data_IF_274963310233
#
_entry.id   IF_274963310233
#
_cell.length_a   1.000
_cell.length_b   1.000
_cell.length_c   1.000
_cell.angle_alpha   90.00
_cell.angle_beta   90.00
_cell.angle_gamma   90.00
#
_symmetry.space_group_name_H-M   'P 1'
#
loop_
_entity.id
_entity.type
_entity.pdbx_description
1 polymer ?
#
# COMPACT_ATOMS: atom_id res chain seq x y z
N UNK A 1 24.59 15.95 23.02
CA UNK A 1 23.68 15.20 22.81
C UNK A 1 23.10 15.58 21.44
N UNK A 2 22.59 14.74 20.72
CA UNK A 2 21.98 15.41 19.48
C UNK A 2 20.31 14.59 19.56
N UNK A 3 19.47 15.80 19.05
CA UNK A 3 18.09 15.23 19.48
C UNK A 3 17.52 15.37 17.99
N UNK A 4 16.23 14.35 17.47
CA UNK A 4 15.63 14.81 16.50
C UNK A 4 14.06 14.11 16.87
N UNK A 5 13.62 14.62 16.10
CA UNK A 5 12.02 14.72 15.54
C UNK A 5 11.50 13.09 15.28
N UNK A 6 10.60 12.47 15.51
CA UNK A 6 10.31 10.93 14.90
C UNK A 6 9.05 10.65 15.09
N UNK A 7 8.65 9.81 14.09
CA UNK A 7 7.07 9.16 14.47
C UNK A 7 6.84 7.98 15.01
N UNK A 8 6.43 8.37 16.31
CA UNK A 8 6.12 7.16 17.06
C UNK A 8 4.40 6.36 16.83
N UNK A 9 4.35 5.19 16.39
CA UNK A 9 3.11 4.62 16.16
C UNK A 9 2.88 3.71 17.28
N UNK A 10 1.47 4.34 18.11
CA UNK A 10 1.29 3.46 19.19
C UNK A 10 -0.19 2.93 18.55
N UNK A 11 -0.08 1.54 19.08
CA UNK A 11 -1.07 0.46 18.70
C UNK A 11 -1.75 0.48 20.03
N UNK A 12 -3.39 -0.04 20.21
CA UNK A 12 -3.83 -0.23 20.64
C UNK A 12 -4.77 -1.40 20.35
N UNK A 13 -5.52 -2.16 21.33
CA UNK A 13 -6.72 -3.00 20.76
C UNK A 13 -7.80 -2.19 21.56
N UNK A 14 -8.47 -2.41 20.68
CA UNK A 14 -10.44 -1.54 21.12
C UNK A 14 -11.15 -2.98 21.26
N UNK A 15 -12.06 -2.70 21.80
CA UNK A 15 -13.14 -3.57 21.44
C UNK A 15 -13.25 -5.16 20.91
N UNK A 16 -13.27 -6.05 21.23
CA UNK A 16 -12.94 -7.17 20.60
C UNK A 16 -11.78 -7.65 20.12
N UNK A 17 -10.64 -7.36 19.88
CA UNK A 17 -9.09 -7.31 19.33
C UNK A 17 -9.49 -6.23 18.32
N UNK A 18 -10.17 -5.46 17.99
CA UNK A 18 -9.86 -4.33 16.83
C UNK A 18 -8.80 -3.72 17.48
N UNK A 19 -7.77 -3.48 16.09
CA UNK A 19 -5.95 -2.71 16.41
C UNK A 19 -6.88 -1.03 15.92
N UNK A 20 -6.28 -0.16 17.24
CA UNK A 20 -6.39 1.29 16.63
C UNK A 20 -5.26 1.69 16.59
N UNK A 21 -4.09 2.00 15.85
CA UNK A 21 -3.16 2.78 15.57
C UNK A 21 -3.07 4.18 15.47
N UNK A 22 -2.26 4.86 16.19
CA UNK A 22 -2.18 6.55 16.47
C UNK A 22 -1.05 7.00 16.41
N UNK A 23 -0.39 7.99 15.35
CA UNK A 23 1.23 8.70 15.14
C UNK A 23 0.54 9.61 16.00
N UNK A 24 2.33 9.65 17.17
CA UNK A 24 2.39 10.87 17.55
C UNK A 24 3.64 11.65 17.04
N UNK A 25 4.29 12.38 17.28
CA UNK A 25 5.44 13.13 16.86
C UNK A 25 6.20 12.93 18.02
N UNK A 26 7.32 12.73 18.41
CA UNK A 26 8.12 12.24 19.33
C UNK A 26 9.59 13.12 19.22
N UNK A 27 10.59 13.32 20.58
CA UNK A 27 12.00 13.83 20.20
C UNK A 27 12.06 12.57 20.79
N UNK A 28 13.21 12.48 20.38
CA UNK A 28 14.53 11.28 20.26
C UNK A 28 15.46 11.67 21.06
N UNK A 29 16.30 11.03 21.66
CA UNK A 29 17.86 11.25 21.54
C UNK A 29 18.73 10.42 20.36
N UNK A 30 20.35 10.45 20.69
CA UNK A 30 20.72 9.22 19.30
C UNK A 30 20.67 8.14 19.45
N UNK A 31 20.55 7.62 20.86
CA UNK A 31 19.98 6.16 21.20
C UNK A 31 18.68 5.48 20.76
N UNK A 32 17.94 6.79 20.33
CA UNK A 32 16.49 6.45 19.65
C UNK A 32 15.68 6.08 20.84
N UNK A 33 15.81 6.61 22.08
CA UNK A 33 15.21 6.80 23.18
C UNK A 33 14.29 7.82 23.09
N UNK A 34 12.93 7.79 23.52
CA UNK A 34 11.95 9.19 23.34
C UNK A 34 12.07 9.49 24.70
N UNK A 35 12.62 11.07 24.55
CA UNK A 35 13.04 11.70 25.58
C UNK A 35 11.56 12.99 25.85
N UNK A 36 11.12 13.17 25.02
CA UNK A 36 9.49 13.93 24.95
C UNK A 36 8.40 13.76 23.83
N UNK A 37 7.16 13.19 24.35
CA UNK A 37 5.91 13.65 23.56
C UNK A 37 5.81 14.89 23.26
N UNK A 38 5.21 15.32 21.55
CA UNK A 38 4.95 16.56 21.54
C UNK A 38 3.67 16.62 21.22
N UNK A 39 2.90 18.08 21.03
CA UNK A 39 1.79 18.36 20.55
C UNK A 39 1.65 18.20 19.35
N UNK A 40 2.74 18.30 18.82
CA UNK A 40 2.24 18.68 17.33
C UNK A 40 1.74 17.84 16.32
N UNK A 41 1.25 16.82 16.55
CA UNK A 41 0.42 16.09 16.51
C UNK A 41 -1.17 15.95 16.00
N UNK A 42 -1.18 17.09 16.79
CA UNK A 42 -2.80 17.48 16.99
C UNK A 42 -3.32 18.58 16.05
N UNK A 43 -1.77 19.54 14.92
CA UNK A 43 -1.94 20.13 13.76
C UNK A 43 -2.07 19.35 12.58
N UNK A 44 -1.99 18.39 12.32
CA UNK A 44 -1.76 17.38 11.64
C UNK A 44 -3.35 16.99 10.65
N UNK A 45 -4.21 17.01 11.22
CA UNK A 45 -5.49 16.65 11.25
C UNK A 45 -6.34 17.07 9.55
N UNK A 46 -6.68 16.19 9.17
CA UNK A 46 -7.01 16.40 7.56
C UNK A 46 -8.37 17.04 7.30
N UNK A 47 -9.04 17.63 7.99
CA UNK A 47 -10.28 18.85 7.91
C UNK A 47 -9.97 19.81 9.17
N UNK A 48 -10.26 20.64 8.34
CA UNK A 48 -10.72 22.22 8.98
C UNK A 48 -12.21 22.22 9.22
N UNK A 49 -13.24 21.39 9.00
CA UNK A 49 -14.25 21.55 8.99
C UNK A 49 -14.76 20.41 9.87
N UNK A 50 -14.32 19.36 10.59
CA UNK A 50 -14.10 18.18 11.43
C UNK A 50 -13.94 18.81 12.64
N UNK A 51 -14.69 19.02 13.86
CA UNK A 51 -14.14 19.20 15.31
C UNK A 51 -14.20 17.21 15.38
N UNK A 52 -14.55 16.55 14.86
CA UNK A 52 -14.31 14.75 15.29
C UNK A 52 -13.04 14.58 14.27
N UNK A 53 -12.33 14.06 15.36
CA UNK A 53 -11.23 13.63 14.85
C UNK A 53 -11.14 12.18 14.74
N UNK A 54 -10.51 11.49 13.55
CA UNK A 54 -10.07 9.97 13.74
C UNK A 54 -9.14 9.56 14.94
N UNK A 55 -9.45 8.54 15.19
CA UNK A 55 -8.15 8.18 16.76
C UNK A 55 -7.29 7.27 15.46
N UNK A 56 -7.63 6.88 14.84
CA UNK A 56 -7.46 5.57 13.37
C UNK A 56 -6.25 6.47 12.78
N UNK A 57 -4.85 5.70 12.46
CA UNK A 57 -3.90 5.99 11.11
C UNK A 57 -4.59 6.36 10.36
N UNK A 58 -4.82 6.71 9.06
CA UNK A 58 -5.17 7.25 7.53
C UNK A 58 -3.99 6.12 7.27
N UNK A 59 -3.32 5.87 7.33
CA UNK A 59 -2.08 4.86 6.69
C UNK A 59 -1.07 6.20 5.69
N UNK A 60 -1.33 7.48 5.92
CA UNK A 60 -0.53 8.94 4.92
C UNK A 60 0.90 8.80 5.61
N UNK A 61 1.47 9.75 4.83
CA UNK A 61 2.62 10.16 5.15
C UNK A 61 2.83 11.53 6.17
N UNK A 62 1.91 12.01 6.21
CA UNK A 62 1.41 13.23 6.77
C UNK A 62 2.57 13.51 7.87
N UNK A 63 2.72 12.76 9.17
CA UNK A 63 3.87 12.89 9.83
C UNK A 63 4.58 12.86 9.82
N UNK A 64 5.31 12.08 8.88
CA UNK A 64 7.00 12.14 8.42
C UNK A 64 7.05 13.13 7.66
N UNK A 65 6.45 14.09 7.23
CA UNK A 65 6.75 15.52 6.26
C UNK A 65 6.62 16.86 7.27
N UNK A 66 5.66 16.33 8.72
CA UNK A 66 6.21 17.34 9.71
C UNK A 66 7.41 17.22 10.41
N UNK A 67 7.87 15.80 10.96
CA UNK A 67 8.78 15.54 11.61
C UNK A 67 10.06 15.80 10.92
N UNK A 68 10.03 16.00 9.31
CA UNK A 68 11.28 16.57 8.61
C UNK A 68 11.19 17.79 8.36
N UNK A 69 10.21 18.58 8.66
CA UNK A 69 10.36 19.86 8.63
C UNK A 69 10.89 20.33 10.15
N UNK A 70 10.50 19.70 11.02
CA UNK A 70 10.88 20.05 12.39
C UNK A 70 12.31 20.15 12.74
N UNK A 71 12.81 18.67 12.52
CA UNK A 71 14.13 18.44 12.01
C UNK A 71 14.95 19.56 11.29
N UNK A 72 14.73 19.86 10.21
CA UNK A 72 15.18 20.84 9.46
C UNK A 72 15.16 22.63 9.97
N UNK A 73 14.21 22.65 10.45
CA UNK A 73 13.98 24.12 11.37
C UNK A 73 14.41 24.16 12.75
N UNK A 74 14.70 22.91 13.52
CA UNK A 74 15.46 23.23 14.77
C UNK A 74 16.80 22.32 14.93
N UNK A 75 17.07 21.67 13.96
CA UNK A 75 18.47 20.97 14.76
C UNK A 75 19.40 21.06 12.95
N UNK A 76 18.91 21.21 11.76
CA UNK A 76 19.66 20.80 10.75
C UNK A 76 20.08 22.17 10.48
N UNK A 77 19.39 23.05 9.80
CA UNK A 77 19.55 24.47 9.45
C UNK A 77 19.38 25.52 10.24
N UNK A 78 18.46 25.65 10.73
CA UNK A 78 18.10 27.24 11.37
C UNK A 78 17.98 27.39 13.09
N UNK A 79 18.12 25.97 13.36
CA UNK A 79 18.68 26.22 14.87
C UNK A 79 17.39 26.84 16.17
N UNK A 80 16.27 27.03 15.16
CA UNK A 80 15.49 27.44 16.30
C UNK A 80 14.56 27.21 17.76
N UNK A 81 14.62 27.95 18.99
CA UNK A 81 14.38 27.23 19.95
C UNK A 81 12.49 27.03 19.83
N UNK A 82 11.94 27.61 19.40
CA UNK A 82 10.49 27.25 19.32
C UNK A 82 9.91 27.33 17.96
N UNK A 83 9.00 26.94 17.31
CA UNK A 83 8.00 26.97 16.49
C UNK A 83 7.70 27.83 15.84
N UNK A 84 7.30 28.75 17.17
CA UNK A 84 7.04 30.20 17.09
C UNK A 84 7.56 31.38 16.27
N UNK A 85 8.65 30.74 15.90
CA UNK A 85 10.39 31.59 15.30
C UNK A 85 10.35 31.59 14.02
N UNK A 86 9.23 30.40 13.42
CA UNK A 86 9.41 29.87 12.34
C UNK A 86 9.01 30.84 10.98
N UNK A 87 9.46 31.23 9.99
CA UNK A 87 9.25 32.42 9.13
C UNK A 87 9.24 31.32 7.56
N UNK A 88 8.58 32.72 6.89
CA UNK A 88 8.11 31.87 5.62
C UNK A 88 9.09 31.61 4.40
N UNK A 89 10.44 32.37 4.77
CA UNK A 89 12.00 31.67 4.09
C UNK A 89 11.90 30.46 4.43
N UNK A 90 12.00 29.77 6.18
CA UNK A 90 12.53 28.87 6.40
C UNK A 90 11.70 27.75 5.80
N UNK A 91 10.34 27.73 5.76
CA UNK A 91 9.56 26.82 4.99
C UNK A 91 9.74 26.63 3.75
N UNK A 92 9.87 27.74 2.71
CA UNK A 92 10.36 27.42 1.39
C UNK A 92 11.54 27.10 1.57
N UNK A 93 12.57 27.27 2.23
CA UNK A 93 13.74 26.08 2.00
C UNK A 93 13.98 25.42 2.31
N UNK A 94 12.76 24.82 3.42
CA UNK A 94 12.77 23.47 3.39
C UNK A 94 11.81 22.58 2.31
N UNK A 95 10.86 23.69 1.84
CA UNK A 95 10.15 23.00 0.96
C UNK A 95 10.72 22.40 -0.61
N UNK A 96 12.05 23.75 -0.96
CA UNK A 96 12.53 23.48 -2.25
C UNK A 96 13.84 22.52 -1.65
N UNK A 97 14.50 22.23 -0.62
CA UNK A 97 15.61 21.51 -0.38
C UNK A 97 14.85 19.97 -0.26
N UNK A 98 13.50 19.76 0.34
CA UNK A 98 13.12 18.78 0.34
C UNK A 98 12.53 18.37 -1.93
N UNK A 99 12.21 18.97 -1.90
CA UNK A 99 11.82 18.93 -3.56
C UNK A 99 13.04 18.45 -4.53
N UNK A 100 14.07 18.98 -4.16
CA UNK A 100 15.08 18.75 -4.60
C UNK A 100 16.37 18.10 -3.99
N UNK A 101 15.94 17.10 -3.16
CA UNK A 101 16.50 16.09 -2.63
C UNK A 101 18.09 16.35 -1.59
N UNK A 102 17.83 17.50 -1.16
CA UNK A 102 19.32 18.17 -0.46
C UNK A 102 18.78 17.99 1.26
N UNK A 103 18.12 17.77 1.63
CA UNK A 103 17.93 17.27 2.71
C UNK A 103 18.75 16.66 3.46
N UNK A 104 19.40 16.66 4.51
CA UNK A 104 20.46 16.03 5.35
C UNK A 104 19.82 14.75 5.78
N UNK A 105 20.78 13.88 5.38
CA UNK A 105 19.86 12.13 5.43
C UNK A 105 19.41 11.84 4.46
N UNK A 106 18.19 12.68 3.63
CA UNK A 106 17.13 12.30 2.80
C UNK A 106 17.63 12.41 1.17
N UNK A 107 18.26 11.44 0.52
CA UNK A 107 18.94 11.87 -0.88
C UNK A 107 18.17 11.45 -2.00
N UNK A 108 16.49 10.87 -1.58
CA UNK A 108 15.69 10.37 -2.41
C UNK A 108 14.78 10.91 -3.33
N UNK A 109 15.25 11.24 -4.58
CA UNK A 109 14.16 11.71 -5.65
C UNK A 109 13.25 11.50 -5.46
N UNK A 110 12.38 12.30 -5.91
CA UNK A 110 10.49 12.75 -5.67
C UNK A 110 9.84 12.86 -6.50
N UNK A 111 8.98 12.53 -6.85
CA UNK A 111 7.73 12.99 -7.96
C UNK A 111 7.11 14.29 -7.40
N UNK A 112 6.28 14.59 -8.70
CA UNK A 112 5.51 15.96 -8.18
C UNK A 112 4.72 15.93 -6.74
N UNK A 113 3.65 14.49 -7.46
CA UNK A 113 2.14 14.44 -6.40
C UNK A 113 3.13 14.27 -4.99
N UNK A 114 4.60 13.81 -4.70
CA UNK A 114 4.95 13.32 -3.10
C UNK A 114 5.46 14.92 -2.77
N UNK A 115 5.91 15.46 -3.60
CA UNK A 115 6.42 16.71 -3.57
C UNK A 115 4.85 18.13 -3.39
N UNK A 116 3.92 17.71 -4.21
CA UNK A 116 2.78 18.57 -3.46
C UNK A 116 1.50 18.23 -2.14
N UNK A 117 1.94 16.57 -1.94
CA UNK A 117 1.85 16.21 -0.56
C UNK A 117 2.39 16.77 0.41
N UNK A 118 3.63 16.81 0.32
CA UNK A 118 4.62 17.41 1.19
C UNK A 118 4.03 18.72 1.51
N UNK A 119 3.86 19.45 0.45
CA UNK A 119 3.51 21.07 0.64
C UNK A 119 2.39 21.22 1.34
N UNK A 120 1.12 20.54 0.85
CA UNK A 120 0.14 20.90 1.16
C UNK A 120 0.02 20.50 2.50
N UNK A 121 0.67 19.08 3.06
CA UNK A 121 0.92 19.21 4.51
C UNK A 121 1.09 19.93 5.57
N UNK A 122 2.69 20.81 5.24
CA UNK A 122 3.22 21.49 6.03
C UNK A 122 2.43 22.88 5.83
N UNK A 123 1.94 23.47 4.57
CA UNK A 123 0.80 24.57 4.96
C UNK A 123 0.17 24.19 5.53
N UNK A 124 -0.95 23.06 5.91
CA UNK A 124 -2.33 22.83 6.79
C UNK A 124 -1.54 22.63 8.44
N UNK A 125 -0.38 21.92 8.30
CA UNK A 125 0.17 21.85 9.68
C UNK A 125 0.07 23.61 10.20
N UNK A 126 0.95 24.50 9.52
CA UNK A 126 1.45 25.73 9.93
C UNK A 126 -0.07 26.66 10.02
N UNK A 127 -0.96 26.31 9.16
CA UNK A 127 -2.35 27.07 9.17
C UNK A 127 -3.04 26.95 10.32
N UNK A 128 -3.11 25.39 10.86
CA UNK A 128 -3.79 24.91 12.20
C UNK A 128 -2.55 25.48 13.10
N UNK A 129 -1.90 25.89 13.73
CA UNK A 129 -0.48 25.72 14.38
C UNK A 129 -0.74 27.35 14.57
N UNK A 130 -0.49 28.31 13.75
CA UNK A 130 -0.70 29.78 13.57
C UNK A 130 -2.25 29.92 13.81
N UNK A 131 -3.11 29.66 13.72
CA UNK A 131 -4.20 29.63 14.26
C UNK A 131 -4.99 29.46 16.13
N UNK A 132 -4.10 28.57 16.58
CA UNK A 132 -3.77 28.59 17.49
C UNK A 132 -2.96 28.86 18.73
N UNK A 133 -2.17 30.32 17.96
CA UNK A 133 -0.78 30.45 18.62
C UNK A 133 -0.44 32.00 17.38
N UNK A 134 -1.68 32.80 17.10
CA UNK A 134 -1.43 33.97 16.27
C UNK A 134 -0.81 34.92 17.44
N UNK A 135 -0.98 35.04 18.04
CA UNK A 135 -0.18 36.24 18.96
C UNK A 135 0.98 35.93 19.08
N UNK A 136 1.86 35.11 19.08
CA UNK A 136 3.06 34.49 19.33
C UNK A 136 4.14 34.05 17.63
N UNK A 137 3.09 34.02 17.25
CA UNK A 137 3.82 33.31 15.78
C UNK A 137 4.49 34.62 14.94
N UNK A 138 5.36 34.28 14.32
CA UNK A 138 6.31 35.44 13.18
C UNK A 138 5.64 35.55 12.21
N UNK A 139 5.11 34.40 11.70
CA UNK A 139 4.11 34.34 10.38
C UNK A 139 3.07 34.59 10.39
N UNK A 140 1.91 35.21 9.64
CA UNK A 140 0.95 35.42 9.59
C UNK A 140 -0.33 33.98 9.13
N UNK A 141 -1.04 33.78 8.88
CA UNK A 141 -1.86 32.76 8.57
C UNK A 141 -2.14 32.83 7.16
N UNK A 142 -2.49 34.89 6.60
CA UNK A 142 -2.32 35.05 5.45
C UNK A 142 -1.16 34.82 4.42
N UNK A 143 -0.28 35.27 5.06
CA UNK A 143 1.59 34.66 4.28
C UNK A 143 1.58 33.61 3.58
N UNK A 144 0.88 32.21 4.10
CA UNK A 144 0.34 30.48 3.56
C UNK A 144 0.04 30.81 2.32
N UNK A 145 -0.65 31.77 2.35
CA UNK A 145 -1.53 31.54 0.38
C UNK A 145 -1.19 33.04 -0.47
N UNK A 146 -1.23 32.53 -1.13
CA UNK A 146 -1.76 33.57 -2.85
C UNK A 146 -2.48 33.46 -3.47
N UNK A 147 -3.48 34.27 -4.14
CA UNK A 147 -4.67 34.10 -4.46
C UNK A 147 -4.61 34.19 -6.25
N UNK A 148 -4.84 32.85 -6.82
CA UNK A 148 -4.91 33.46 -8.07
C UNK A 148 -6.21 33.03 -9.02
N UNK A 149 -5.81 33.75 -10.36
CA UNK A 149 -7.17 33.64 -10.99
C UNK A 149 -6.65 32.82 -12.14
N UNK A 150 -7.64 31.60 -11.94
CA UNK A 150 -7.53 30.04 -13.02
C UNK A 150 -8.78 30.46 -14.31
N UNK A 151 -9.09 29.79 -14.86
CA UNK A 151 -10.19 29.37 -15.98
C UNK A 151 -10.49 27.68 -15.17
N UNK A 152 -11.74 27.87 -15.04
CA UNK A 152 -12.52 26.22 -14.70
C UNK A 152 -13.05 25.77 -15.98
N UNK A 153 -13.12 24.34 -15.96
CA UNK A 153 -13.20 23.73 -16.98
C UNK A 153 -14.69 24.12 -17.84
N UNK A 154 -15.32 24.74 -17.68
CA UNK A 154 -16.71 25.65 -18.54
C UNK A 154 -16.12 26.71 -19.19
N UNK A 155 -14.68 27.36 -18.63
CA UNK A 155 -14.07 28.55 -19.37
C UNK A 155 -14.23 29.94 -18.63
N UNK A 156 -15.31 29.56 -17.03
CA UNK A 156 -15.64 31.03 -15.76
C UNK A 156 -14.15 31.00 -15.49
N UNK A 157 -13.82 32.79 -15.24
CA UNK A 157 -12.33 32.90 -14.65
C UNK A 157 -12.82 32.92 -13.19
N UNK A 158 -12.11 31.91 -12.07
CA UNK A 158 -12.50 31.45 -10.90
C UNK A 158 -11.03 32.39 -10.02
N UNK A 159 -11.29 32.63 -8.79
CA UNK A 159 -9.91 33.43 -8.26
C UNK A 159 -9.82 31.50 -6.85
N UNK A 160 -8.84 31.65 -6.85
CA UNK A 160 -8.28 30.29 -5.81
C UNK A 160 -7.44 30.42 -5.26
N UNK A 161 -7.35 29.90 -3.91
CA UNK A 161 -6.43 30.70 -3.09
C UNK A 161 -5.26 28.91 -3.23
N UNK A 162 -4.19 29.38 -3.45
CA UNK A 162 -3.07 28.43 -3.69
C UNK A 162 -2.18 28.82 -2.11
N UNK A 163 -0.69 27.41 -2.43
CA UNK A 163 0.39 27.61 -1.45
C UNK A 163 0.86 29.24 -2.07
N UNK A 164 0.78 30.05 -1.30
CA UNK A 164 2.05 31.16 -1.61
C UNK A 164 3.61 30.64 -2.25
N UNK A 165 4.04 29.34 -2.24
CA UNK A 165 5.47 28.89 -2.13
C UNK A 165 5.26 28.16 -4.00
N UNK A 166 6.56 29.16 -4.42
CA UNK A 166 7.26 28.14 -5.20
C UNK A 166 8.04 27.25 -4.83
N UNK A 167 7.78 26.12 -5.49
CA UNK A 167 8.64 24.83 -4.68
C UNK A 167 9.17 24.44 -6.13
N UNK A 168 10.39 24.18 -6.36
CA UNK A 168 11.30 23.14 -7.39
C UNK A 168 11.70 21.34 -6.92
N UNK A 169 11.76 20.56 -7.93
CA UNK A 169 11.40 19.27 -7.37
C UNK A 169 12.65 18.66 -8.37
N UNK A 170 12.82 17.29 -7.79
CA UNK A 170 14.37 16.87 -8.86
C UNK A 170 13.66 16.19 -10.66
N UNK A 171 12.68 16.14 -10.53
CA UNK A 171 12.09 15.89 -11.65
C UNK A 171 11.57 14.58 -12.39
N UNK A 172 11.98 13.45 -11.52
CA UNK A 172 11.54 12.30 -11.01
C UNK A 172 9.63 11.69 -11.51
N UNK A 173 10.03 10.83 -12.70
CA UNK A 173 9.08 10.87 -13.05
C UNK A 173 8.71 9.05 -12.76
N UNK A 174 7.52 8.37 -12.12
CA UNK A 174 7.75 7.17 -11.36
C UNK A 174 7.01 6.56 -12.70
N UNK A 175 7.73 5.85 -13.66
CA UNK A 175 7.44 4.52 -14.04
C UNK A 175 7.02 3.75 -13.34
N UNK A 176 5.68 3.59 -13.22
CA UNK A 176 5.00 2.69 -12.83
C UNK A 176 4.63 1.42 -13.75
N UNK A 177 5.53 0.70 -13.27
CA UNK A 177 4.92 -1.20 -14.14
C UNK A 177 4.09 -1.46 -13.78
N UNK A 178 2.92 -1.34 -14.78
CA UNK A 178 1.44 -1.66 -14.20
C UNK A 178 0.89 -3.47 -14.80
N UNK A 179 1.65 -3.38 -15.59
CA UNK A 179 1.23 -4.74 -16.79
C UNK A 179 2.52 -6.37 -15.96
N UNK A 180 2.14 -7.12 -15.81
CA UNK A 180 2.93 -8.60 -16.10
C UNK A 180 1.96 -9.24 -17.43
N UNK A 181 2.80 -9.53 -18.51
CA UNK A 181 2.41 -11.28 -19.42
C UNK A 181 2.01 -12.33 -18.62
N UNK A 182 1.13 -12.76 -19.17
CA UNK A 182 0.26 -14.05 -18.54
C UNK A 182 1.77 -15.05 -18.02
N UNK A 183 2.68 -15.33 -19.43
CA UNK A 183 3.41 -16.18 -19.54
C UNK A 183 4.46 -16.14 -18.54
N UNK A 184 4.66 -14.64 -17.75
CA UNK A 184 5.65 -14.34 -16.88
C UNK A 184 5.16 -14.69 -15.68
N UNK A 185 3.66 -14.41 -15.31
CA UNK A 185 2.52 -14.66 -13.90
C UNK A 185 2.86 -16.47 -13.79
N UNK A 186 2.56 -16.86 -14.97
CA UNK A 186 2.38 -18.49 -14.96
C UNK A 186 4.08 -18.90 -14.29
N UNK A 187 5.07 -18.37 -14.63
CA UNK A 187 6.36 -18.85 -14.29
C UNK A 187 6.58 -18.19 -12.74
N UNK A 188 6.03 -17.27 -12.60
CA UNK A 188 6.07 -16.59 -10.70
C UNK A 188 4.97 -17.48 -9.95
N UNK A 189 4.25 -17.83 -10.41
CA UNK A 189 3.47 -18.32 -9.58
C UNK A 189 3.94 -19.58 -9.27
N UNK A 190 4.46 -20.58 -10.20
CA UNK A 190 4.64 -21.91 -10.31
C UNK A 190 6.49 -21.92 -9.37
N UNK A 191 6.52 -20.79 -9.62
CA UNK A 191 8.01 -20.17 -8.89
C UNK A 191 7.70 -20.32 -7.06
N UNK A 192 6.58 -19.34 -6.83
CA UNK A 192 5.85 -19.46 -5.48
C UNK A 192 5.48 -20.83 -5.21
N UNK A 193 4.96 -21.35 -5.82
CA UNK A 193 4.48 -22.93 -5.42
C UNK A 193 5.63 -23.51 -4.91
N UNK A 194 6.72 -24.06 -5.71
CA UNK A 194 7.48 -24.65 -5.62
C UNK A 194 8.74 -23.88 -4.42
N UNK A 195 8.65 -22.80 -4.66
CA UNK A 195 9.76 -22.43 -3.33
C UNK A 195 9.54 -21.61 -2.11
N UNK A 196 8.18 -20.67 -2.12
CA UNK A 196 7.39 -19.69 -1.51
C UNK A 196 6.08 -20.59 -1.03
N UNK A 197 5.66 -21.00 -0.89
CA UNK A 197 4.51 -21.53 -0.61
C UNK A 197 3.96 -21.01 0.34
N UNK A 198 4.71 -20.61 1.22
CA UNK A 198 4.45 -19.78 2.57
C UNK A 198 3.36 -18.17 2.16
N UNK A 199 3.78 -17.90 1.09
CA UNK A 199 3.12 -16.67 0.06
C UNK A 199 2.45 -17.11 -0.28
N UNK A 200 1.43 -18.08 -0.85
CA UNK A 200 0.76 -18.57 -2.34
C UNK A 200 -0.62 -17.74 -2.14
N UNK A 201 -1.13 -17.90 -0.59
CA UNK A 201 -2.23 -17.27 -0.42
C UNK A 201 -2.61 -15.97 -0.74
N UNK A 202 -0.87 -15.07 -0.35
CA UNK A 202 -1.37 -13.51 -0.01
C UNK A 202 -1.37 -13.25 -1.44
N UNK A 203 -0.06 -13.34 -2.87
CA UNK A 203 -0.51 -13.78 -4.33
C UNK A 203 -1.84 -14.42 -4.78
N UNK A 204 -2.41 -15.60 -4.41
CA UNK A 204 -3.88 -15.92 -4.91
C UNK A 204 -5.18 -14.65 -4.58
N UNK A 205 -4.75 -14.37 -3.65
CA UNK A 205 -5.98 -13.11 -2.69
C UNK A 205 -5.65 -11.89 -3.49
N UNK A 206 -4.38 -11.33 -3.47
CA UNK A 206 -4.81 -10.15 -4.85
C UNK A 206 -4.79 -10.71 -6.37
N UNK A 207 -4.48 -11.88 -7.07
CA UNK A 207 -4.65 -11.88 -8.54
C UNK A 207 -5.94 -12.13 -8.55
N UNK A 208 -6.69 -13.37 -7.90
CA UNK A 208 -8.11 -14.04 -7.96
C UNK A 208 -8.86 -13.17 -6.95
N UNK A 209 -9.09 -12.14 -6.42
CA UNK A 209 -9.81 -11.47 -5.65
C UNK A 209 -9.73 -10.14 -5.75
N UNK A 210 -8.47 -9.63 -6.06
CA UNK A 210 -8.36 -8.04 -6.35
C UNK A 210 -7.69 -7.53 -5.24
N UNK A 211 -7.48 -8.19 -4.17
CA UNK A 211 -7.39 -7.10 -2.37
C UNK A 211 -6.04 -6.96 -2.83
N UNK A 212 -5.54 -5.57 -1.81
CA UNK A 212 -3.83 -4.82 -1.96
C UNK A 212 -3.57 -5.57 -0.85
N UNK A 213 -2.47 -5.52 -0.99
CA UNK A 213 -1.22 -6.41 -0.47
C UNK A 213 -1.53 -6.58 1.08
N UNK A 214 -1.83 -5.46 1.79
CA UNK A 214 -1.84 -5.31 2.85
C UNK A 214 -3.58 -5.62 3.73
N UNK A 215 -4.43 -5.81 2.43
CA UNK A 215 -5.41 -5.75 3.14
C UNK A 215 -5.88 -7.66 3.09
N UNK A 216 -5.18 -8.87 1.92
CA UNK A 216 -4.31 -9.74 1.75
C UNK A 216 -4.20 -10.30 3.40
N UNK A 217 -3.12 -9.61 4.07
CA UNK A 217 -2.43 -10.39 5.52
C UNK A 217 -3.69 -9.76 6.32
N UNK A 218 -4.85 -9.23 6.40
CA UNK A 218 -5.73 -9.31 7.48
C UNK A 218 -7.03 -10.48 7.03
N UNK A 219 -7.09 -11.78 6.11
CA UNK A 219 -7.46 -12.67 6.09
C UNK A 219 -7.32 -13.69 6.89
N UNK A 220 -8.41 -13.86 8.05
CA UNK A 220 -8.52 -14.91 8.89
C UNK A 220 -9.07 -16.62 8.12
N UNK A 221 -8.62 -17.45 8.91
CA UNK A 221 -8.97 -18.60 8.50
C UNK A 221 -10.95 -19.01 8.72
N UNK A 222 -11.32 -19.84 8.45
CA UNK A 222 -12.70 -20.22 8.36
C UNK A 222 -12.83 -20.33 9.79
N UNK A 223 -11.51 -20.96 10.76
CA UNK A 223 -12.12 -21.07 12.21
C UNK A 223 -10.87 -20.75 12.89
N UNK A 224 -11.16 -19.17 12.75
CA UNK A 224 -10.63 -18.44 13.56
C UNK A 224 -11.42 -17.88 14.77
N UNK A 225 -10.68 -17.78 15.94
CA UNK A 225 -11.56 -17.75 17.10
C UNK A 225 -12.16 -16.09 16.78
N UNK A 226 -11.31 -15.13 15.94
CA UNK A 226 -11.94 -14.22 15.74
C UNK A 226 -13.21 -13.95 14.73
N UNK A 227 -13.77 -14.73 14.23
CA UNK A 227 -14.54 -14.97 13.50
C UNK A 227 -14.01 -15.40 11.65
N UNK A 228 -15.13 -15.93 10.84
CA UNK A 228 -14.38 -16.32 9.82
C UNK A 228 -13.80 -15.35 8.67
N UNK A 229 -12.79 -15.37 7.87
CA UNK A 229 -12.13 -14.15 7.40
C UNK A 229 -12.47 -14.58 5.95
N UNK A 230 -12.22 -15.63 5.70
CA UNK A 230 -12.47 -16.55 4.35
C UNK A 230 -13.96 -17.18 4.63
N UNK A 231 -14.88 -17.37 3.60
CA UNK A 231 -15.97 -18.78 3.35
C UNK A 231 -16.13 -19.32 2.45
N UNK A 232 -16.61 -20.08 2.32
CA UNK A 232 -16.55 -21.03 1.08
C UNK A 232 -18.24 -21.62 0.94
N UNK A 233 -18.54 -20.83 -0.21
CA UNK A 233 -20.26 -20.95 -0.52
C UNK A 233 -20.03 -22.68 -1.31
N UNK A 234 -21.01 -24.13 -0.40
CA UNK A 234 -20.96 -24.96 -1.04
C UNK A 234 -22.46 -25.30 -1.85
N UNK A 235 -22.49 -25.67 -3.07
CA UNK A 235 -23.95 -25.89 -3.70
C UNK A 235 -23.88 -27.32 -4.32
N UNK A 236 -24.07 -27.95 -4.28
CA UNK A 236 -24.49 -29.78 -4.55
C UNK A 236 -23.14 -30.56 -4.60
N UNK A 237 -22.14 -29.90 -3.40
CA UNK A 237 -20.48 -30.72 -2.90
C UNK A 237 -19.80 -30.01 -3.40
N UNK A 238 -19.92 -28.88 -4.76
CA UNK A 238 -19.04 -28.38 -5.34
C UNK A 238 -18.95 -26.43 -4.98
N UNK A 239 -17.76 -26.12 -4.60
CA UNK A 239 -17.76 -24.59 -4.38
C UNK A 239 -18.04 -23.69 -5.22
N UNK A 240 -18.97 -22.77 -4.60
CA UNK A 240 -19.36 -22.40 -5.92
C UNK A 240 -18.86 -20.40 -5.57
N UNK A 241 -18.68 -19.91 -4.47
CA UNK A 241 -18.36 -18.58 -4.53
C UNK A 241 -16.76 -19.12 -2.92
N UNK A 242 -16.41 -17.90 -2.81
CA UNK A 242 -15.57 -17.42 -1.85
C UNK A 242 -15.87 -15.78 -1.16
N UNK A 243 -15.98 -16.10 -0.22
CA UNK A 243 -16.64 -14.95 0.61
C UNK A 243 -15.09 -14.20 1.46
N UNK A 244 -14.83 -13.26 1.34
CA UNK A 244 -13.28 -12.45 2.11
C UNK A 244 -14.06 -11.36 3.14
N UNK A 245 -13.73 -11.38 4.00
CA UNK A 245 -14.06 -10.21 5.35
C UNK A 245 -13.24 -9.53 5.75
N UNK A 246 -13.12 -8.23 5.09
CA UNK A 246 -12.32 -6.79 5.41
C UNK A 246 -13.12 -6.26 5.90
N UNK A 247 -13.77 -6.33 6.76
CA UNK A 247 -14.62 -5.21 7.47
C UNK A 247 -13.69 -4.49 8.82
N UNK A 248 -12.90 -5.03 9.59
CA UNK A 248 -12.07 -4.69 10.69
C UNK A 248 -10.65 -4.93 10.26
N UNK A 249 -9.82 -4.98 10.92
CA UNK A 249 -8.34 -4.87 11.13
C UNK A 249 -8.35 -5.24 12.72
N UNK A 250 -8.29 -6.72 12.89
CA UNK A 250 -8.40 -7.27 14.00
C UNK A 250 -7.02 -7.46 14.40
N UNK A 251 -6.58 -7.70 15.55
CA UNK A 251 -5.36 -8.44 15.79
C UNK A 251 -5.16 -9.69 15.72
N UNK A 252 -4.46 -9.84 14.71
CA UNK A 252 -3.57 -11.52 14.14
C UNK A 252 -2.21 -11.74 15.13
N UNK A 253 -1.85 -11.19 16.01
CA UNK A 253 -0.66 -11.21 16.40
C UNK A 253 -0.48 -11.23 18.29
N UNK A 254 -0.07 -11.73 18.51
CA UNK A 254 0.51 -11.40 20.14
C UNK A 254 1.36 -10.39 20.75
N UNK A 255 2.44 -9.29 19.49
CA UNK A 255 3.28 -8.67 19.51
C UNK A 255 2.13 -7.42 19.40
N UNK A 256 0.98 -7.53 19.00
CA UNK A 256 0.34 -6.10 18.61
C UNK A 256 0.46 -5.68 17.51
N UNK A 257 1.60 -6.15 16.72
CA UNK A 257 2.16 -5.21 15.57
C UNK A 257 0.52 -5.74 14.17
N UNK A 258 0.38 -4.48 13.77
CA UNK A 258 -0.67 -4.44 12.90
C UNK A 258 0.17 -5.29 11.46
N UNK A 259 -1.00 -6.21 11.11
CA UNK A 259 -0.31 -7.07 9.80
C UNK A 259 -0.67 -6.30 8.56
N UNK A 260 -1.40 -5.19 8.23
CA UNK A 260 -1.76 -4.47 7.38
C UNK A 260 -2.68 -3.68 7.56
N UNK A 261 -3.18 -2.44 6.58
CA UNK A 261 -3.71 -1.70 6.91
C UNK A 261 -5.49 -1.96 5.87
N UNK A 262 -6.20 -1.79 5.85
CA UNK A 262 -7.65 -2.29 5.54
C UNK A 262 -7.96 -0.94 4.83
N UNK A 263 -8.06 -0.31 3.48
CA UNK A 263 -8.15 0.72 3.56
C UNK A 263 -9.64 1.14 3.02
N UNK A 264 -10.19 -0.38 2.76
CA UNK A 264 -11.73 -0.32 2.48
C UNK A 264 -12.59 -1.09 3.08
N UNK A 265 -13.08 -0.97 4.09
CA UNK A 265 -13.85 -1.73 4.90
C UNK A 265 -15.25 -2.80 3.80
N UNK A 266 -15.30 -4.37 3.70
CA UNK A 266 -16.35 -4.62 2.59
C UNK A 266 -15.86 -5.70 2.88
N UNK A 267 -17.32 -6.36 2.31
CA UNK A 267 -17.38 -7.57 1.69
C UNK A 267 -16.74 -8.07 0.41
N UNK A 268 -15.45 -9.00 0.07
CA UNK A 268 -14.96 -9.03 -0.92
C UNK A 268 -15.12 -10.21 -1.69
N UNK A 269 -15.04 -10.76 -2.94
CA UNK A 269 -15.46 -12.10 -3.57
C UNK A 269 -14.43 -12.16 -4.56
N UNK A 270 -14.26 -13.22 -4.55
CA UNK A 270 -13.20 -14.21 -5.35
C UNK A 270 -13.94 -13.83 -6.99
N UNK A 271 -13.23 -13.06 -8.10
CA UNK A 271 -13.91 -13.48 -9.10
C UNK A 271 -14.14 -14.67 -9.80
N UNK A 272 -15.21 -15.14 -10.22
CA UNK A 272 -15.52 -16.24 -10.86
C UNK A 272 -14.83 -16.69 -11.24
N UNK A 273 -14.34 -16.21 -12.64
CA UNK A 273 -13.62 -16.84 -13.52
C UNK A 273 -12.41 -17.50 -13.10
N UNK A 274 -11.99 -16.85 -11.79
CA UNK A 274 -11.27 -17.42 -11.12
C UNK A 274 -11.22 -18.42 -9.86
N UNK A 275 -12.42 -18.77 -9.72
CA UNK A 275 -12.63 -19.66 -8.78
C UNK A 275 -11.77 -20.56 -8.39
N UNK A 276 -11.89 -21.52 -9.44
CA UNK A 276 -11.28 -22.58 -9.48
C UNK A 276 -9.57 -22.67 -9.32
N UNK A 277 -8.72 -21.57 -9.89
CA UNK A 277 -7.51 -21.33 -9.85
C UNK A 277 -7.46 -20.68 -8.05
N UNK A 278 -7.81 -20.27 -7.56
CA UNK A 278 -8.14 -19.76 -5.92
C UNK A 278 -8.19 -20.75 -5.16
N UNK A 279 -8.97 -22.00 -5.74
CA UNK A 279 -9.46 -23.05 -4.57
C UNK A 279 -8.22 -23.65 -4.80
N UNK A 280 -7.76 -24.33 -6.06
CA UNK A 280 -6.53 -24.47 -5.86
C UNK A 280 -5.31 -24.27 -5.67
N UNK A 281 -5.49 -22.79 -5.11
CA UNK A 281 -4.16 -22.48 -4.33
C UNK A 281 -4.37 -22.75 -2.81
N UNK A 282 -5.37 -22.08 -2.41
CA UNK A 282 -5.76 -22.98 -1.26
C UNK A 282 -5.77 -24.01 -0.59
N UNK A 283 -5.94 -24.92 -1.41
CA UNK A 283 -5.94 -26.75 -0.99
C UNK A 283 -4.10 -26.76 -1.10
N UNK A 284 -3.33 -26.12 -1.89
CA UNK A 284 -1.67 -26.69 -2.07
C UNK A 284 -1.32 -25.90 -0.58
N UNK A 285 -1.95 -24.52 -0.35
CA UNK A 285 -1.32 -24.01 0.76
C UNK A 285 -1.74 -24.45 2.23
N UNK A 286 -2.92 -25.11 1.94
CA UNK A 286 -3.48 -25.73 3.34
C UNK A 286 -2.95 -27.12 3.66
N UNK A 287 -2.38 -27.52 2.59
CA UNK A 287 -1.58 -29.16 2.45
C UNK A 287 0.15 -28.94 2.93
N UNK A 288 0.42 -27.66 2.70
CA UNK A 288 1.60 -26.90 2.96
C UNK A 288 1.99 -27.04 4.47
N UNK A 289 0.65 -26.13 4.79
CA UNK A 289 0.67 -25.89 6.73
C UNK A 289 0.23 -27.15 7.39
N UNK A 290 -0.20 -28.39 6.96
CA UNK A 290 -0.33 -29.09 7.54
C UNK A 290 0.88 -30.21 7.79
N UNK A 291 1.36 -30.44 6.69
CA UNK A 291 2.80 -30.96 6.55
C UNK A 291 4.05 -30.00 7.57
N UNK A 292 3.59 -29.03 7.69
CA UNK A 292 4.54 -28.37 8.81
C UNK A 292 3.84 -27.94 10.44
N UNK A 293 3.29 -28.40 10.38
CA UNK A 293 2.05 -28.38 11.57
C UNK A 293 2.37 -26.73 12.35
N UNK A 294 2.22 -26.03 11.07
CA UNK A 294 1.95 -24.41 11.60
C UNK A 294 0.50 -24.38 11.97
N UNK A 295 0.58 -23.87 13.46
CA UNK A 295 -0.71 -23.19 14.41
C UNK A 295 -0.40 -21.52 13.91
N UNK A 296 -1.31 -21.23 13.67
CA UNK A 296 -1.98 -19.66 13.43
C UNK A 296 -2.25 -19.36 14.71
N UNK A 297 -1.54 -18.33 15.22
CA UNK A 297 -2.08 -17.65 16.68
C UNK A 297 -3.69 -17.39 16.65
N UNK A 298 -3.82 -16.72 16.03
CA UNK A 298 -5.57 -15.87 15.99
C UNK A 298 -5.83 -16.52 14.66
N UNK A 299 -6.01 -17.33 14.13
CA UNK A 299 -6.43 -17.82 13.35
C UNK A 299 -6.46 -17.23 11.56
N UNK A 300 -5.20 -16.76 11.91
CA UNK A 300 -4.81 -15.82 10.65
C UNK A 300 -4.42 -16.84 9.73
N UNK A 301 -5.12 -16.29 8.48
CA UNK A 301 -4.86 -17.43 7.07
C UNK A 301 -3.64 -17.41 6.52
N UNK A 302 -2.76 -16.62 6.62
CA UNK A 302 -1.43 -16.74 5.93
C UNK A 302 -0.02 -16.33 7.57
N UNK A 303 1.23 -17.50 7.63
CA UNK A 303 1.75 -17.65 8.94
C UNK A 303 3.14 -17.70 8.49
N UNK A 304 4.17 -16.90 9.43
CA UNK A 304 5.51 -17.76 9.37
C UNK A 304 5.54 -18.77 9.77
N UNK A 305 7.07 -19.41 9.60
CA UNK A 305 7.41 -20.19 10.69
C UNK A 305 7.24 -20.79 12.57
N UNK A 306 7.26 -19.46 12.72
CA UNK A 306 6.70 -19.66 14.07
C UNK A 306 5.23 -19.32 14.50
N UNK A 307 4.02 -19.55 13.49
CA UNK A 307 2.80 -19.50 13.62
C UNK A 307 2.34 -18.07 13.57
N UNK A 308 3.31 -16.96 13.37
CA UNK A 308 2.51 -15.22 13.11
C UNK A 308 2.15 -15.02 11.93
N UNK A 309 0.99 -14.50 12.07
CA UNK A 309 0.70 -13.84 11.18
C UNK A 309 1.69 -12.76 10.52
N UNK A 310 1.82 -13.40 8.62
CA UNK A 310 2.56 -12.74 8.11
C UNK A 310 2.19 -10.79 7.90
N UNK A 311 2.78 -10.21 8.10
CA UNK A 311 2.77 -8.59 8.07
C UNK A 311 3.19 -7.98 6.74
N UNK A 312 2.45 -6.97 6.15
CA UNK A 312 2.71 -6.75 4.72
C UNK A 312 4.06 -6.21 4.42
N UNK A 313 5.29 -5.88 5.55
CA UNK A 313 6.25 -5.34 5.16
C UNK A 313 6.85 -6.99 5.02
N UNK A 314 7.07 -8.02 5.94
CA UNK A 314 7.58 -9.02 5.60
C UNK A 314 7.27 -10.12 4.45
N UNK A 315 5.68 -9.65 3.97
CA UNK A 315 5.38 -9.66 2.58
C UNK A 315 5.86 -9.30 1.48
N UNK A 316 6.06 -8.04 1.47
CA UNK A 316 6.91 -7.39 0.67
C UNK A 316 8.38 -7.76 0.58
N UNK A 317 8.92 -7.88 1.80
CA UNK A 317 10.86 -8.43 1.52
C UNK A 317 10.76 -9.64 0.94
N UNK A 318 9.59 -10.97 1.14
CA UNK A 318 10.08 -11.93 0.51
C UNK A 318 9.56 -11.53 -0.80
N UNK A 319 8.54 -10.88 -1.17
CA UNK A 319 8.36 -10.83 -2.93
C UNK A 319 9.64 -10.30 -3.48
N UNK A 320 10.23 -9.29 -2.55
CA UNK A 320 11.97 -8.49 -3.19
C UNK A 320 12.59 -9.77 -3.63
N UNK A 321 12.73 -10.72 -2.84
CA UNK A 321 13.35 -12.18 -3.13
C UNK A 321 13.15 -13.02 -3.57
N UNK A 322 11.75 -12.81 -4.00
CA UNK A 322 11.34 -14.13 -5.42
C UNK A 322 11.61 -13.25 -6.55
N UNK A 323 11.40 -11.99 -6.95
CA UNK A 323 12.02 -11.45 -7.67
C UNK A 323 13.42 -11.17 -7.93
N UNK A 324 14.13 -11.43 -7.39
CA UNK A 324 15.34 -11.75 -7.45
C UNK A 324 15.74 -12.70 -8.05
N UNK A 325 14.85 -14.03 -7.74
CA UNK A 325 14.74 -15.38 -7.67
C UNK A 325 14.74 -15.73 -9.57
N UNK A 326 13.81 -14.79 -9.39
CA UNK A 326 12.93 -15.08 -10.77
C UNK A 326 13.46 -14.16 -11.93
N UNK A 327 14.47 -13.34 -12.03
CA UNK A 327 15.12 -12.49 -12.86
C UNK A 327 16.06 -13.29 -14.00
N UNK A 328 16.82 -14.07 -12.90
CA UNK A 328 17.75 -15.14 -13.92
C UNK A 328 16.87 -16.77 -14.76
N UNK A 329 15.54 -17.10 -14.61
CA UNK A 329 15.11 -17.24 -14.82
C UNK A 329 14.64 -17.14 -16.06
N UNK A 330 13.88 -15.88 -15.64
CA UNK A 330 13.29 -14.99 -16.79
C UNK A 330 14.58 -14.61 -17.86
N UNK A 331 15.69 -14.33 -18.03
CA UNK A 331 16.61 -13.94 -18.25
C UNK A 331 17.43 -15.40 -19.05
N UNK A 332 16.79 -16.51 -18.66
CA UNK A 332 17.66 -17.63 -19.43
C UNK A 332 16.61 -18.40 -20.48
N UNK A 333 15.38 -17.77 -20.70
CA UNK A 333 13.94 -18.28 -21.21
C UNK A 333 14.01 -18.03 -22.72
N UNK A 334 13.66 -18.30 -23.58
CA UNK A 334 13.90 -18.91 -25.31
C UNK A 334 12.58 -17.81 -25.96
N UNK A 335 11.88 -17.40 -24.95
CA UNK A 335 10.64 -16.12 -25.62
C UNK A 335 11.11 -14.57 -24.88
N UNK A 336 11.24 -14.20 -26.19
CA UNK A 336 11.60 -12.80 -25.83
C UNK A 336 10.58 -11.88 -25.01
N UNK A 337 9.32 -12.04 -25.20
CA UNK A 337 8.61 -11.03 -24.40
C UNK A 337 9.17 -11.42 -23.02
N UNK A 338 9.02 -12.49 -22.50
CA UNK A 338 9.85 -13.41 -21.45
C UNK A 338 11.26 -12.77 -21.00
N UNK A 339 12.19 -12.90 -21.65
CA UNK A 339 13.35 -11.61 -21.65
C UNK A 339 13.18 -10.54 -21.21
N UNK A 340 12.91 -9.52 -22.58
CA UNK A 340 12.38 -8.60 -22.22
C UNK A 340 11.86 -7.94 -20.29
N UNK A 341 10.96 -8.72 -20.34
CA UNK A 341 10.68 -8.56 -18.76
C UNK A 341 11.34 -8.65 -18.31
N UNK A 342 12.37 -9.44 -18.44
CA UNK A 342 13.37 -10.01 -17.16
C UNK A 342 14.18 -8.53 -16.57
N UNK A 343 14.63 -8.18 -18.00
CA UNK A 343 15.39 -6.87 -17.95
C UNK A 343 14.93 -5.85 -17.57
N UNK A 344 13.47 -5.66 -18.10
CA UNK A 344 13.08 -4.81 -17.30
C UNK A 344 12.59 -4.53 -15.22
N UNK A 345 12.51 -5.91 -15.62
CA UNK A 345 13.07 -6.20 -14.02
C UNK A 345 13.98 -5.90 -13.27
N UNK A 346 15.11 -5.75 -13.70
CA UNK A 346 16.44 -5.34 -13.68
C UNK A 346 16.79 -3.87 -13.31
N UNK A 347 15.61 -3.10 -14.18
CA UNK A 347 16.11 -1.74 -14.34
C UNK A 347 14.77 -1.20 -12.76
N UNK A 348 13.91 -2.10 -12.93
CA UNK A 348 12.55 -1.31 -12.19
C UNK A 348 12.14 -2.24 -10.61
N UNK A 349 11.65 -2.08 -10.09
CA UNK A 349 11.19 -2.15 -8.94
C UNK A 349 10.02 -2.45 -8.97
N UNK A 350 9.77 -3.59 -8.78
CA UNK A 350 7.90 -4.06 -8.88
C UNK A 350 7.84 -4.32 -7.22
N UNK A 351 6.33 -4.23 -6.76
CA UNK A 351 5.92 -4.51 -5.35
C UNK A 351 4.73 -5.41 -5.77
N UNK A 352 4.40 -6.07 -4.26
CA UNK A 352 3.07 -7.07 -4.79
C UNK A 352 1.60 -6.39 -5.35
N UNK A 353 1.60 -5.16 -5.20
CA UNK A 353 0.54 -4.39 -6.03
C UNK A 353 0.63 -4.95 -7.54
N UNK A 354 1.66 -5.63 -8.43
CA UNK A 354 1.84 -5.83 -9.81
C UNK A 354 0.44 -7.13 -9.59
N UNK A 355 -0.09 -7.81 -8.34
CA UNK A 355 -0.99 -9.02 -8.81
C UNK A 355 -2.05 -8.29 -8.94
N UNK A 356 -2.40 -7.31 -8.19
CA UNK A 356 -4.06 -6.33 -8.45
C UNK A 356 -3.87 -5.80 -9.40
N UNK A 357 -2.72 -5.36 -10.35
CA UNK A 357 -2.48 -4.55 -11.72
C UNK A 357 -2.86 -5.69 -12.45
N UNK A 358 -2.12 -6.70 -12.45
CA UNK A 358 -2.89 -8.14 -13.25
C UNK A 358 -4.44 -8.17 -13.18
N UNK A 359 -4.81 -8.34 -12.07
CA UNK A 359 -6.26 -8.52 -11.54
C UNK A 359 -6.73 -7.86 -12.85
N UNK A 360 -6.81 -6.65 -12.71
CA UNK A 360 -7.33 -5.57 -13.05
C UNK A 360 -7.45 -5.73 -14.58
N UNK A 361 -6.13 -5.73 -14.80
CA UNK A 361 -6.03 -6.11 -16.57
C UNK A 361 -7.01 -7.11 -17.22
N UNK A 362 -6.69 -8.07 -16.67
CA UNK A 362 -7.62 -9.62 -16.67
C UNK A 362 -9.08 -9.16 -16.46
N UNK A 363 -9.50 -8.61 -15.87
CA UNK A 363 -11.22 -8.09 -15.14
C UNK A 363 -11.43 -7.32 -17.07
N UNK A 364 -10.40 -5.96 -17.28
CA UNK A 364 -10.47 -5.07 -18.47
C UNK A 364 -10.42 -6.65 -19.67
N UNK A 365 -10.04 -7.42 -19.50
CA UNK A 365 -10.25 -8.20 -21.09
C UNK A 365 -11.13 -8.97 -20.76
N UNK A 366 -11.61 -9.52 -19.92
CA UNK A 366 -12.96 -10.41 -19.31
C UNK A 366 -14.26 -9.49 -19.71
N UNK A 367 -13.75 -8.19 -20.10
CA UNK A 367 -14.95 -6.99 -20.50
C UNK A 367 -15.97 -6.25 -19.35
N UNK A 368 -15.30 -6.05 -18.11
CA UNK A 368 -15.87 -5.42 -17.13
C UNK A 368 -15.39 -4.23 -17.47
N UNK A 369 -16.68 -3.43 -17.18
CA UNK A 369 -16.39 -1.89 -17.20
C UNK A 369 -16.14 -1.44 -16.36
N UNK A 370 -16.32 0.49 -16.39
CA UNK A 370 -15.58 1.36 -14.87
C UNK A 370 -16.20 0.69 -13.65
N UNK A 371 -17.71 0.69 -13.69
CA UNK A 371 -18.35 -0.08 -12.94
C UNK A 371 -17.79 -1.24 -12.09
N UNK A 372 -17.83 -2.26 -12.93
CA UNK A 372 -17.19 -3.67 -12.50
C UNK A 372 -15.74 -3.30 -12.19
N UNK A 373 -15.06 -2.89 -12.53
CA UNK A 373 -13.75 -3.03 -12.42
C UNK A 373 -13.97 -2.40 -10.84
N UNK A 374 -14.19 -1.13 -10.22
CA UNK A 374 -14.38 -0.70 -8.59
C UNK A 374 -15.00 -1.39 -8.42
N UNK A 375 -16.01 -2.17 -8.71
CA UNK A 375 -16.39 -3.35 -7.94
C UNK A 375 -15.84 -4.50 -7.22
N UNK A 376 -15.32 -5.00 -8.29
CA UNK A 376 -14.43 -6.30 -7.80
C UNK A 376 -12.92 -5.37 -7.45
N UNK A 377 -12.29 -4.56 -7.38
CA UNK A 377 -11.20 -4.14 -6.49
C UNK A 377 -11.60 -3.16 -5.47
N UNK A 378 -12.71 -2.88 -4.98
CA UNK A 378 -13.23 -2.28 -4.07
C UNK A 378 -12.94 -0.83 -4.41
N UNK A 379 -12.23 -0.03 -5.15
CA UNK A 379 -12.17 1.58 -5.32
C UNK A 379 -13.86 2.08 -5.54
N UNK A 380 -13.34 3.63 -4.54
CA UNK A 380 -14.24 4.59 -4.37
C UNK A 380 -13.95 5.96 -5.96
N UNK A 381 -13.03 5.50 -6.65
CA UNK A 381 -12.54 6.25 -7.39
C UNK A 381 -13.17 5.92 -9.02
N UNK A 382 -13.16 6.35 -10.08
CA UNK A 382 -12.66 5.61 -11.12
C UNK A 382 -11.63 5.53 -12.10
N UNK A 383 -11.06 7.08 -11.54
CA UNK A 383 -9.83 7.04 -11.81
C UNK A 383 -9.00 6.22 -12.33
N UNK A 384 -8.50 5.07 -11.13
CA UNK A 384 -7.67 4.17 -11.43
C UNK A 384 -8.21 2.92 -12.83
N UNK A 385 -9.56 2.96 -12.82
CA UNK A 385 -10.49 1.85 -13.41
C UNK A 385 -10.61 2.71 -15.04
N UNK A 386 -10.05 4.03 -14.95
CA UNK A 386 -10.17 4.01 -16.42
C UNK A 386 -8.93 4.23 -17.15
N UNK A 387 -8.06 3.81 -16.39
CA UNK A 387 -6.99 4.23 -16.85
C UNK A 387 -6.23 2.42 -17.81
N UNK A 388 -6.75 1.56 -16.90
CA UNK A 388 -7.26 -0.16 -17.93
C UNK A 388 -7.67 -0.04 -19.20
N UNK A 389 -8.96 0.64 -19.14
CA UNK A 389 -9.86 0.89 -20.04
C UNK A 389 -9.35 1.28 -20.85
N UNK A 390 -8.62 2.43 -21.17
CA UNK A 390 -7.78 3.40 -21.71
C UNK A 390 -7.13 2.17 -22.89
N UNK A 391 -6.17 1.45 -21.99
CA UNK A 391 -5.27 0.49 -23.23
C UNK A 391 -5.78 -0.83 -23.40
N UNK A 392 -7.22 -0.87 -23.25
CA UNK A 392 -7.73 -2.15 -23.90
C UNK A 392 -7.40 -2.78 -25.19
N UNK A 393 -7.14 -1.84 -26.11
CA UNK A 393 -6.71 -2.44 -27.64
C UNK A 393 -5.56 -3.16 -27.43
N UNK A 394 -4.43 -2.98 -26.57
CA UNK A 394 -3.06 -3.23 -26.61
C UNK A 394 -3.43 -4.44 -25.97
N UNK A 395 -4.48 -4.79 -24.84
CA UNK A 395 -4.91 -5.75 -24.12
C UNK A 395 -5.43 -6.98 -24.84
N UNK A 396 -6.41 -6.30 -25.52
CA UNK A 396 -7.33 -7.75 -26.69
C UNK A 396 -6.09 -8.10 -27.27
N UNK A 397 -4.98 -8.15 -27.63
CA UNK A 397 -4.03 -8.79 -28.61
C UNK A 397 -3.52 -9.41 -27.56
N UNK A 398 -3.20 -9.73 -26.31
CA UNK A 398 -2.81 -10.52 -25.45
C UNK A 398 -3.97 -11.94 -25.08
N UNK A 399 -4.92 -11.29 -24.78
CA UNK A 399 -6.23 -12.02 -24.31
C UNK A 399 -6.35 -13.63 -25.13
N UNK A 400 -6.09 -13.29 -26.49
CA UNK A 400 -6.41 -14.27 -27.47
C UNK A 400 -5.71 -15.47 -27.06
N UNK A 401 -4.73 -15.48 -26.47
CA UNK A 401 -3.32 -16.48 -25.95
C UNK A 401 -3.76 -17.17 -24.55
N UNK A 402 -4.60 -16.51 -23.69
CA UNK A 402 -4.63 -16.83 -22.27
C UNK A 402 -5.74 -17.87 -21.50
N UNK A 403 -6.68 -18.13 -22.27
CA UNK A 403 -7.68 -18.56 -21.58
C UNK A 403 -7.54 -20.19 -21.44
N UNK A 404 -6.85 -21.02 -21.87
CA UNK A 404 -6.91 -22.68 -21.24
C UNK A 404 -5.94 -22.80 -20.91
N UNK A 405 -4.59 -22.43 -20.53
CA UNK A 405 -3.34 -22.64 -20.27
C UNK A 405 -2.58 -22.48 -19.00
N UNK A 406 -3.40 -21.22 -18.26
CA UNK A 406 -3.64 -21.04 -16.92
C UNK A 406 -3.88 -22.40 -15.80
N UNK A 407 -4.68 -22.27 -16.14
CA UNK A 407 -5.82 -23.24 -15.40
C UNK A 407 -5.29 -24.51 -15.92
N UNK A 408 -5.23 -25.44 -16.76
CA UNK A 408 -4.70 -26.57 -16.92
C UNK A 408 -3.10 -26.52 -16.26
N UNK A 409 -2.12 -25.83 -16.55
CA UNK A 409 -0.98 -25.90 -15.69
C UNK A 409 -1.10 -25.89 -14.41
N UNK A 410 -1.83 -24.64 -13.62
CA UNK A 410 -1.91 -24.64 -12.20
C UNK A 410 -2.39 -26.59 -11.69
N UNK A 411 -3.46 -26.86 -12.51
CA UNK A 411 -3.45 -28.31 -12.40
C UNK A 411 -3.10 -29.37 -12.04
N UNK A 412 -2.12 -29.50 -13.44
CA UNK A 412 -1.06 -30.11 -13.38
C UNK A 412 0.14 -30.13 -12.54
N UNK A 413 0.68 -28.63 -12.26
CA UNK A 413 1.52 -28.93 -11.32
C UNK A 413 1.24 -29.18 -9.73
N UNK A 414 -0.56 -29.12 -9.28
CA UNK A 414 -0.83 -29.74 -7.88
C UNK A 414 -0.85 -31.00 -7.94
N UNK A 415 -1.52 -31.26 -9.02
CA UNK A 415 -1.11 -32.96 -9.21
C UNK A 415 -0.20 -33.42 -9.13
N UNK A 416 1.02 -32.55 -9.66
CA UNK A 416 2.49 -33.25 -9.28
C UNK A 416 2.71 -33.45 -8.03
N UNK A 417 2.59 -32.07 -7.17
CA UNK A 417 3.30 -31.92 -5.78
C UNK A 417 2.78 -32.29 -4.56
N UNK A 418 1.46 -32.33 -4.81
CA UNK A 418 0.81 -32.43 -3.74
C UNK A 418 -0.78 -33.63 -3.80
N UNK A 419 -1.33 -34.38 -5.41
CA UNK A 419 -1.77 -35.32 -5.29
C UNK A 419 -1.18 -36.59 -5.47
N UNK A 420 0.09 -36.62 -5.56
CA UNK A 420 0.66 -38.34 -5.74
C UNK A 420 0.89 -39.13 -4.73
N UNK A 421 -0.34 -39.26 -3.63
CA UNK A 421 -0.44 -39.61 -2.92
C UNK A 421 -1.72 -41.16 -2.88
N UNK A 422 -1.68 -41.79 -4.07
CA UNK A 422 -2.82 -43.00 -4.30
C UNK A 422 -1.27 -43.94 -4.18
#
# INVERSE_FOLDING_TARGET
>A
MTYHFSVYKHTLVFKESELLTRKFIVLKDERGDICAFTDFHKYISSSKKSYIRRITDDGNNRHYYVAKMLNYVFFDKYHIDTLNSITIKMVSDFLNDYGNCILPNDNCERTKSTVISCVKTIIDFLDQFISENSDKCQIKQEELYKTITIRNKRGKMIKEKVPAFDVTYSGKIKNIFRDMPNKVFDILINHVIRKHPDILMLVALSSFAGLRPAEACNIRRTDSPLGPGIRFVIQNGEITDVILDLKKELNLRSDLKPVGAIKKERIQRVYPVFLDAFVKCYKIYMAYMEHHKYEAEYGALTVNKQGKAITYDNYYQKFRKIVEELIPILLANEDAEIVNYGHLLMENNISPHIFRHWFSVRLTLYGEDTAGLMYWRGDNSPLSAITYLQNKGELEKQYRYVNSMLFDFMSWQADIEYGGGK
#
